data_IF_661489904911
#
_entry.id   IF_661489904911
#
_cell.length_a   1.000
_cell.length_b   1.000
_cell.length_c   1.000
_cell.angle_alpha   90.00
_cell.angle_beta   90.00
_cell.angle_gamma   90.00
#
_symmetry.space_group_name_H-M   'P 1'
#
loop_
_entity.id
_entity.type
_entity.pdbx_description
1 polymer ?
#
# COMPACT_ATOMS: atom_id res chain seq x y z
N UNK A 1 -16.82 10.69 -27.19
CA UNK A 1 -16.59 10.72 -25.93
C UNK A 1 -14.96 10.75 -26.25
N UNK A 2 -14.26 11.95 -25.37
CA UNK A 2 -12.83 12.31 -25.14
C UNK A 2 -11.88 10.88 -24.68
N UNK A 3 -11.26 10.61 -26.07
CA UNK A 3 -10.02 8.89 -25.43
C UNK A 3 -9.59 10.12 -24.33
N UNK A 4 -9.16 9.52 -23.47
CA UNK A 4 -8.02 9.90 -21.82
C UNK A 4 -6.94 9.79 -22.29
N UNK A 5 -5.79 10.51 -22.16
CA UNK A 5 -4.60 11.02 -22.37
C UNK A 5 -3.65 9.94 -21.95
N UNK A 6 -3.12 8.79 -22.74
CA UNK A 6 -2.34 7.67 -22.62
C UNK A 6 -1.19 7.50 -21.93
N UNK A 7 -0.99 8.81 -21.13
CA UNK A 7 0.25 9.33 -20.48
C UNK A 7 0.73 8.85 -18.79
N UNK A 8 -0.04 8.37 -17.91
CA UNK A 8 0.17 7.47 -16.40
C UNK A 8 0.25 6.12 -16.52
N UNK A 9 1.68 6.09 -15.92
CA UNK A 9 2.17 4.59 -15.72
C UNK A 9 1.04 3.38 -14.66
N UNK A 10 1.02 2.57 -15.38
CA UNK A 10 0.07 1.44 -14.96
C UNK A 10 -0.10 1.41 -13.18
N UNK A 11 -0.97 1.94 -13.20
CA UNK A 11 -1.76 1.84 -11.52
C UNK A 11 -1.61 -0.11 -11.15
N UNK A 12 -1.25 -0.10 -9.68
CA UNK A 12 -1.21 -1.02 -9.26
C UNK A 12 -2.23 -2.15 -9.41
N UNK A 13 -3.34 -1.66 -9.48
CA UNK A 13 -4.79 -2.63 -9.70
C UNK A 13 -4.21 -3.08 -11.20
N UNK A 14 -3.98 -2.74 -12.19
CA UNK A 14 -3.58 -3.67 -13.22
C UNK A 14 -2.57 -4.63 -13.20
N UNK A 15 -1.80 -5.14 -12.04
CA UNK A 15 -1.74 -6.07 -11.44
C UNK A 15 -2.19 -7.43 -10.95
N UNK A 16 -1.76 -8.24 -11.78
CA UNK A 16 -2.71 -9.60 -11.39
C UNK A 16 -2.01 -9.67 -9.99
N UNK A 17 -3.31 -10.22 -8.98
CA UNK A 17 -3.29 -10.20 -7.48
C UNK A 17 -2.58 -11.31 -7.40
N UNK A 18 -2.28 -12.56 -7.80
CA UNK A 18 -1.12 -13.84 -7.88
C UNK A 18 0.56 -12.81 -7.51
N UNK A 19 0.50 -11.53 -7.87
CA UNK A 19 2.09 -10.62 -8.16
C UNK A 19 1.96 -10.07 -6.94
N UNK A 20 1.23 -9.56 -6.56
CA UNK A 20 0.88 -8.83 -5.17
C UNK A 20 0.70 -9.67 -4.23
N UNK A 21 0.21 -10.62 -4.34
CA UNK A 21 0.20 -11.73 -2.89
C UNK A 21 1.57 -12.43 -2.88
N UNK A 22 2.02 -12.71 -3.94
CA UNK A 22 3.47 -13.27 -3.80
C UNK A 22 4.25 -12.13 -3.20
N UNK A 23 4.73 -11.06 -3.71
CA UNK A 23 5.61 -9.98 -3.03
C UNK A 23 5.04 -9.73 -1.33
N UNK A 24 4.09 -10.00 -1.26
CA UNK A 24 3.60 -9.40 0.00
C UNK A 24 3.90 -10.83 1.35
N UNK A 25 3.57 -12.26 0.75
CA UNK A 25 4.09 -13.06 1.58
C UNK A 25 5.78 -13.23 1.66
N UNK A 26 6.28 -13.11 0.54
CA UNK A 26 7.97 -12.82 0.74
C UNK A 26 8.16 -11.74 1.42
N UNK A 27 7.60 -10.84 1.62
CA UNK A 27 7.95 -9.71 2.69
C UNK A 27 7.74 -9.97 4.02
N UNK A 28 6.70 -11.02 4.65
CA UNK A 28 5.81 -11.02 5.87
C UNK A 28 7.22 -12.04 6.94
N UNK A 29 8.54 -12.75 6.28
CA UNK A 29 8.72 -13.60 7.05
C UNK A 29 10.20 -12.38 7.27
N UNK A 30 10.26 -11.42 6.80
CA UNK A 30 11.46 -10.64 7.05
C UNK A 30 11.15 -9.76 8.13
N UNK A 31 9.76 -9.34 8.07
CA UNK A 31 8.85 -7.91 9.51
C UNK A 31 9.13 -9.14 10.18
N UNK A 32 9.06 -10.42 11.04
CA UNK A 32 9.03 -11.20 11.61
C UNK A 32 9.81 -11.79 12.39
N UNK A 33 11.37 -11.51 11.68
CA UNK A 33 12.72 -11.74 12.01
C UNK A 33 12.82 -11.40 13.42
N UNK A 34 12.80 -10.44 14.21
CA UNK A 34 12.81 -9.38 15.46
C UNK A 34 12.10 -10.74 16.43
N UNK A 35 10.43 -11.07 15.89
CA UNK A 35 9.68 -12.12 16.85
C UNK A 35 10.51 -13.20 17.11
N UNK A 36 10.86 -13.52 15.71
CA UNK A 36 11.81 -15.54 15.67
C UNK A 36 12.85 -15.02 16.52
N UNK A 37 13.67 -14.09 16.68
CA UNK A 37 14.72 -13.93 17.15
C UNK A 37 14.63 -13.62 18.94
N UNK A 38 13.16 -13.71 19.39
CA UNK A 38 13.41 -13.12 20.53
C UNK A 38 13.13 -11.55 21.05
N UNK A 39 13.80 -11.13 20.14
CA UNK A 39 14.00 -9.40 20.87
C UNK A 39 12.47 -8.34 21.22
N UNK A 40 11.46 -8.94 20.06
CA UNK A 40 10.06 -8.35 20.89
C UNK A 40 8.89 -9.73 21.19
N UNK A 41 7.87 -8.68 21.57
CA UNK A 41 6.36 -9.88 21.67
C UNK A 41 5.74 -9.47 20.71
N UNK A 42 5.86 -8.17 20.34
CA UNK A 42 5.48 -7.30 19.06
C UNK A 42 5.73 -6.24 18.41
N UNK A 43 5.47 -6.32 16.67
CA UNK A 43 5.87 -5.45 15.77
C UNK A 43 4.35 -4.64 15.71
N UNK A 44 4.59 -3.45 15.53
CA UNK A 44 3.32 -2.49 15.51
C UNK A 44 3.56 -1.39 14.58
N UNK A 45 3.42 -1.25 13.08
CA UNK A 45 3.21 -0.09 12.76
C UNK A 45 3.43 1.01 13.52
N UNK A 46 3.84 2.28 13.46
CA UNK A 46 4.17 2.84 13.87
C UNK A 46 2.69 4.43 13.54
N UNK A 47 2.34 4.80 14.74
CA UNK A 47 1.59 5.64 14.18
C UNK A 47 1.30 7.12 13.58
N UNK A 48 2.37 7.09 13.27
CA UNK A 48 3.11 8.31 12.00
C UNK A 48 2.89 8.01 11.15
N UNK A 49 4.01 6.82 10.59
CA UNK A 49 4.30 6.17 9.44
C UNK A 49 2.48 5.60 9.12
N UNK A 50 1.85 4.96 9.76
CA UNK A 50 0.21 4.86 9.44
C UNK A 50 -0.31 6.09 8.82
N UNK A 51 0.01 7.68 9.44
CA UNK A 51 -0.72 8.31 8.95
C UNK A 51 -0.33 8.63 7.62
N UNK A 52 1.00 8.91 7.21
CA UNK A 52 1.61 8.73 6.65
C UNK A 52 1.42 8.51 5.20
N UNK A 53 1.64 7.01 5.37
CA UNK A 53 0.89 6.13 4.23
C UNK A 53 -0.21 6.55 4.01
N UNK A 54 -1.34 6.81 4.52
CA UNK A 54 -2.90 7.21 4.53
C UNK A 54 -2.75 8.69 3.67
N UNK A 55 -2.23 9.42 4.43
CA UNK A 55 -2.16 10.61 2.87
C UNK A 55 -2.07 10.62 2.04
N UNK A 56 -0.39 9.86 2.07
CA UNK A 56 0.05 9.72 1.08
C UNK A 56 -0.85 8.86 -0.20
N UNK A 57 -1.69 8.03 0.00
CA UNK A 57 -3.06 7.07 -0.60
C UNK A 57 -4.01 8.16 -1.00
N UNK A 58 -4.43 8.96 -0.10
CA UNK A 58 -5.45 9.93 -0.64
C UNK A 58 -4.87 10.97 -1.61
N UNK A 59 -3.84 11.51 -0.99
CA UNK A 59 -3.36 12.41 -2.42
C UNK A 59 -3.31 11.91 -3.78
N UNK A 60 -2.32 10.60 -4.17
CA UNK A 60 -2.56 9.94 -5.01
C UNK A 60 -3.79 9.39 -5.32
N UNK A 61 -4.89 8.98 -4.69
CA UNK A 61 -6.49 9.23 -5.81
C UNK A 61 -7.28 10.44 -6.48
N UNK A 62 -6.69 11.65 -5.95
CA UNK A 62 -7.17 12.73 -6.59
C UNK A 62 -6.46 12.60 -8.22
N UNK A 63 -7.86 13.17 -8.84
CA UNK A 63 -7.66 12.77 -10.25
C UNK A 63 -8.09 11.28 -10.87
N UNK A 64 -8.31 10.61 -10.26
CA UNK A 64 -8.28 8.78 -10.35
C UNK A 64 -9.95 9.05 -10.85
N UNK A 65 -10.19 7.76 -11.86
CA UNK A 65 -11.77 7.46 -11.82
C UNK A 65 -12.35 6.94 -10.64
N UNK A 66 -11.60 6.47 -9.73
CA UNK A 66 -12.39 6.29 -8.39
C UNK A 66 -12.68 7.11 -7.62
N UNK A 67 -12.48 8.39 -7.78
CA UNK A 67 -12.81 10.00 -7.12
C UNK A 67 -13.65 10.75 -7.59
N UNK A 68 -14.25 10.41 -9.15
CA UNK A 68 -14.82 11.05 -9.81
C UNK A 68 -15.98 11.28 -9.71
N UNK A 69 -16.73 10.31 -8.61
CA UNK A 69 -18.19 10.97 -8.59
C UNK A 69 -19.32 9.29 -8.48
N UNK A 70 -18.38 8.33 -8.92
CA UNK A 70 -19.23 7.29 -8.94
C UNK A 70 -19.03 6.45 -7.39
N UNK A 71 -20.05 6.11 -6.90
CA UNK A 71 -20.57 5.12 -5.59
C UNK A 71 -20.43 3.66 -5.30
N UNK A 72 -18.82 2.93 -5.92
CA UNK A 72 -18.41 2.24 -5.78
C UNK A 72 -18.32 1.38 -4.74
N UNK A 73 -18.78 -0.22 -4.49
CA UNK A 73 -18.78 -0.47 -3.32
C UNK A 73 -16.76 -1.01 -3.11
N UNK A 74 -16.54 -0.38 -3.61
CA UNK A 74 -14.65 -0.43 -3.42
C UNK A 74 -14.18 0.90 -2.73
N UNK A 75 -14.96 1.87 -2.39
CA UNK A 75 -14.99 2.83 -1.39
C UNK A 75 -15.25 2.60 0.36
N UNK A 76 -14.22 2.98 0.65
CA UNK A 76 -14.47 3.16 2.35
C UNK A 76 -15.50 4.41 2.55
N UNK A 77 -15.45 4.44 3.66
CA UNK A 77 -16.79 5.63 4.37
C UNK A 77 -15.84 6.92 3.88
N UNK A 78 -14.78 7.09 3.55
CA UNK A 78 -14.15 8.22 3.29
C UNK A 78 -14.15 8.43 1.49
N UNK A 79 -14.53 7.67 0.87
CA UNK A 79 -14.30 7.83 -0.31
C UNK A 79 -12.78 7.18 -0.73
N UNK A 80 -12.35 6.64 -0.36
CA UNK A 80 -11.11 5.70 -0.06
C UNK A 80 -10.93 4.55 -1.10
N UNK A 81 -10.27 4.08 -2.27
CA UNK A 81 -10.17 2.63 -2.94
C UNK A 81 -9.47 2.31 -2.00
N UNK A 82 -10.13 0.52 -1.96
CA UNK A 82 -9.20 -0.38 -1.29
C UNK A 82 -8.38 -1.34 -1.84
N UNK A 83 -7.87 -0.92 -3.36
CA UNK A 83 -7.34 -0.41 -4.13
C UNK A 83 -5.95 0.74 -4.70
N UNK A 84 -4.96 0.57 -4.28
CA UNK A 84 -4.03 1.70 -4.09
C UNK A 84 -3.61 2.08 -5.57
N UNK A 85 -3.69 3.34 -5.23
CA UNK A 85 -2.90 4.09 -6.90
C UNK A 85 -1.58 4.49 -7.46
N UNK A 86 -0.92 3.66 -6.46
CA UNK A 86 0.59 3.55 -6.50
C UNK A 86 1.20 2.67 -7.75
N UNK A 87 2.20 3.45 -8.90
CA UNK A 87 2.57 2.09 -9.77
C UNK A 87 2.86 0.97 -9.35
N UNK A 88 3.52 0.04 -9.99
CA UNK A 88 4.30 -0.94 -10.11
C UNK A 88 5.40 -1.34 -9.19
N UNK A 89 6.07 -0.14 -10.03
CA UNK A 89 7.58 0.12 -9.54
C UNK A 89 7.76 0.64 -8.02
N UNK A 90 7.07 1.44 -7.52
CA UNK A 90 6.74 1.37 -5.84
C UNK A 90 6.15 0.63 -5.16
N UNK A 91 5.11 -0.32 -5.72
CA UNK A 91 4.52 -1.77 -4.80
C UNK A 91 6.06 -2.37 -4.59
N UNK A 92 6.62 -2.34 -5.78
CA UNK A 92 7.47 -3.52 -6.21
C UNK A 92 8.81 -2.84 -5.21
N UNK A 93 9.20 -1.39 -4.98
CA UNK A 93 10.36 -0.98 -3.96
C UNK A 93 9.72 -1.24 -2.38
N UNK A 94 8.41 -0.71 -2.25
CA UNK A 94 8.15 -0.85 -1.09
C UNK A 94 7.68 -2.38 -0.15
N UNK A 95 8.13 -3.48 -1.12
CA UNK A 95 7.96 -4.55 -0.97
C UNK A 95 9.48 -5.19 -0.64
N UNK A 96 10.58 -4.33 -1.15
CA UNK A 96 11.52 -5.11 -1.47
C UNK A 96 12.23 -5.43 -0.15
N UNK A 97 12.39 -4.12 0.69
CA UNK A 97 13.41 -3.90 2.10
C UNK A 97 12.34 -3.53 3.23
N UNK A 98 11.96 -4.50 4.53
CA UNK A 98 11.69 -3.48 5.67
C UNK A 98 11.85 -2.73 6.66
N UNK A 99 11.56 -1.27 6.21
CA UNK A 99 11.82 0.03 6.71
C UNK A 99 11.70 0.00 8.44
N UNK A 100 12.45 -0.18 9.05
CA UNK A 100 12.61 -0.88 10.42
C UNK A 100 12.15 0.77 11.32
N UNK A 101 12.03 2.09 10.94
CA UNK A 101 11.82 3.21 11.46
C UNK A 101 10.62 3.43 10.97
N UNK A 102 9.65 2.23 10.25
CA UNK A 102 8.25 2.36 10.38
C UNK A 102 7.63 1.50 11.37
N UNK A 103 8.18 0.50 12.10
CA UNK A 103 7.59 0.05 13.32
C UNK A 103 8.52 0.31 14.38
N UNK A 104 7.70 -0.20 15.65
CA UNK A 104 7.79 -0.21 16.67
C UNK A 104 7.94 -1.58 17.62
N UNK A 105 9.01 -2.06 18.01
CA UNK A 105 9.06 -3.24 18.87
C UNK A 105 8.63 -3.33 20.07
N UNK A 106 7.53 -3.83 20.57
CA UNK A 106 6.95 -4.12 21.93
C UNK A 106 7.77 -4.85 22.85
N UNK A 107 8.27 -4.99 23.73
CA UNK A 107 8.93 -6.03 24.36
C UNK A 107 7.68 -7.24 24.88
#
# INVERSE_FOLDING_TARGET
>A
MPACPASSPAPAWARPVSRISSSQVDYLPRLLEPLRRGECRAVVPRADATRAFNDALRAAMHGTVWVSGCRSGYLDRHGTPVTGPWTFQRSDADMAAVESDEYELIA
#
